data_IF_889465568009
#
_entry.id   IF_889465568009
#
_cell.length_a   1.000
_cell.length_b   1.000
_cell.length_c   1.000
_cell.angle_alpha   90.00
_cell.angle_beta   90.00
_cell.angle_gamma   90.00
#
_symmetry.space_group_name_H-M   'P 1'
#
loop_
_entity.id
_entity.type
_entity.pdbx_description
1 polymer ?
#
# COMPACT_ATOMS: atom_id res chain seq x y z
N UNK A 1 -23.51 -23.44 6.68
CA UNK A 1 -22.27 -23.08 6.43
C UNK A 1 -21.66 -22.91 5.04
N UNK A 2 -21.74 -21.73 4.33
CA UNK A 2 -21.60 -21.39 2.87
C UNK A 2 -19.91 -21.74 3.19
N UNK A 3 -19.01 -22.51 2.33
CA UNK A 3 -17.79 -22.72 1.38
C UNK A 3 -17.08 -21.66 1.30
N UNK A 4 -17.01 -20.57 2.56
CA UNK A 4 -16.32 -19.53 1.69
C UNK A 4 -14.72 -20.17 0.20
N UNK A 5 -15.29 -20.04 -0.93
CA UNK A 5 -14.48 -20.05 -2.15
C UNK A 5 -13.24 -19.17 -1.59
N UNK A 6 -12.46 -20.08 -1.77
CA UNK A 6 -10.52 -19.50 -1.76
C UNK A 6 -10.42 -19.20 -2.57
N UNK A 7 -11.08 -17.76 -3.23
CA UNK A 7 -10.74 -16.83 -4.78
C UNK A 7 -9.22 -16.68 -4.71
N UNK A 8 -8.15 -16.97 -3.42
CA UNK A 8 -6.96 -16.94 -3.10
C UNK A 8 -6.36 -17.31 -4.21
N UNK A 9 -6.51 -18.84 -5.02
CA UNK A 9 -6.36 -19.46 -6.09
C UNK A 9 -5.98 -18.75 -7.05
N UNK A 10 -7.08 -18.53 -7.69
CA UNK A 10 -7.91 -17.54 -8.67
C UNK A 10 -6.78 -16.32 -8.59
N UNK A 11 -6.38 -15.85 -7.93
CA UNK A 11 -5.95 -14.48 -7.76
C UNK A 11 -4.41 -14.49 -7.79
N UNK A 12 -3.81 -15.24 -7.25
CA UNK A 12 -2.39 -15.79 -6.92
C UNK A 12 -1.79 -16.14 -8.45
N UNK A 13 -2.72 -17.09 -9.36
CA UNK A 13 -2.55 -17.07 -11.09
C UNK A 13 -2.70 -16.05 -11.77
N UNK A 14 -3.40 -15.03 -11.67
CA UNK A 14 -3.65 -13.99 -12.29
C UNK A 14 -2.68 -13.08 -11.69
N UNK A 15 -2.37 -12.71 -10.84
CA UNK A 15 -0.79 -12.24 -10.41
C UNK A 15 0.13 -12.93 -10.99
N UNK A 16 0.45 -14.10 -10.34
CA UNK A 16 1.06 -14.86 -11.22
C UNK A 16 1.39 -14.92 -12.75
N UNK A 17 0.38 -14.73 -13.83
CA UNK A 17 0.68 -14.96 -14.75
C UNK A 17 1.05 -13.14 -15.32
N UNK A 18 0.38 -12.10 -14.31
CA UNK A 18 1.04 -10.98 -14.76
C UNK A 18 2.20 -10.60 -14.41
N UNK A 19 3.13 -11.18 -13.35
CA UNK A 19 4.06 -11.09 -13.38
C UNK A 19 5.25 -11.72 -14.10
N UNK A 20 4.96 -12.75 -14.30
CA UNK A 20 5.53 -13.72 -15.36
C UNK A 20 5.38 -12.88 -16.61
N UNK A 21 4.86 -11.61 -17.26
CA UNK A 21 4.67 -11.11 -18.75
C UNK A 21 5.18 -10.16 -18.10
N UNK A 22 5.49 -9.09 -16.92
CA UNK A 22 6.26 -8.65 -16.82
C UNK A 22 8.03 -8.89 -16.66
N UNK A 23 8.48 -9.97 -15.76
CA UNK A 23 9.56 -10.42 -15.96
C UNK A 23 9.85 -10.82 -17.30
N UNK A 24 8.90 -11.50 -17.98
CA UNK A 24 9.95 -11.96 -18.98
C UNK A 24 9.52 -10.71 -20.33
N UNK A 25 9.35 -9.58 -20.07
CA UNK A 25 9.49 -8.38 -21.33
C UNK A 25 10.18 -7.41 -20.15
N UNK A 26 10.92 -7.57 -19.06
CA UNK A 26 12.05 -6.95 -18.25
C UNK A 26 13.47 -7.83 -19.01
N UNK A 27 13.25 -9.11 -18.88
CA UNK A 27 14.50 -10.55 -19.71
C UNK A 27 14.55 -10.27 -20.94
N UNK A 28 13.37 -9.93 -22.06
CA UNK A 28 13.20 -9.81 -23.44
C UNK A 28 14.54 -8.40 -23.48
N UNK A 29 14.25 -7.28 -22.96
CA UNK A 29 14.33 -5.83 -22.66
C UNK A 29 16.09 -5.52 -22.68
N UNK A 30 16.10 -6.75 -21.88
CA UNK A 30 17.49 -6.43 -21.11
C UNK A 30 18.40 -7.42 -21.97
N UNK A 31 17.85 -8.69 -22.21
CA UNK A 31 18.64 -9.39 -23.46
C UNK A 31 19.00 -9.13 -24.69
N UNK A 32 17.89 -7.97 -25.13
CA UNK A 32 18.02 -7.04 -26.54
C UNK A 32 19.36 -5.93 -26.53
N UNK A 33 19.64 -5.68 -25.13
CA UNK A 33 20.46 -4.30 -24.83
C UNK A 33 21.60 -5.47 -24.63
N UNK A 34 22.26 -6.33 -24.17
CA UNK A 34 23.15 -7.42 -24.24
C UNK A 34 23.49 -7.53 -25.86
N UNK A 35 23.04 -7.72 -26.62
CA UNK A 35 23.05 -8.40 -28.28
C UNK A 35 23.55 -6.80 -28.90
N UNK A 36 23.57 -5.74 -28.30
CA UNK A 36 24.44 -4.14 -28.88
C UNK A 36 23.26 -3.65 -29.69
N UNK A 37 22.01 -4.13 -29.78
CA UNK A 37 20.38 -3.43 -30.28
C UNK A 37 19.75 -2.37 -28.84
N UNK A 38 18.85 -1.53 -29.60
CA UNK A 38 18.41 -0.03 -28.97
C UNK A 38 17.78 -0.60 -27.71
N UNK A 39 17.85 -0.23 -26.51
CA UNK A 39 17.92 -0.20 -25.90
C UNK A 39 15.63 -0.56 -25.56
N UNK A 40 14.95 -0.85 -24.98
CA UNK A 40 13.88 -0.75 -25.13
C UNK A 40 12.87 -0.72 -23.83
N UNK A 41 12.33 0.93 -23.55
CA UNK A 41 11.73 1.14 -22.37
C UNK A 41 10.17 0.96 -22.87
N UNK A 42 9.80 -0.14 -21.60
CA UNK A 42 8.54 -0.39 -21.50
C UNK A 42 7.56 1.01 -21.74
N UNK A 43 7.61 2.32 -20.79
CA UNK A 43 6.73 3.16 -20.75
C UNK A 43 6.78 3.72 -22.32
N UNK A 44 7.91 3.67 -23.44
CA UNK A 44 7.91 4.33 -24.51
C UNK A 44 6.49 3.57 -25.30
N UNK A 45 6.29 2.18 -25.16
CA UNK A 45 5.48 1.32 -25.95
C UNK A 45 3.65 1.28 -25.02
N UNK A 46 3.78 1.08 -23.67
CA UNK A 46 2.98 0.55 -22.78
C UNK A 46 2.87 1.47 -21.96
N UNK A 47 2.75 3.04 -22.68
CA UNK A 47 2.25 4.14 -21.38
C UNK A 47 1.06 4.35 -21.54
N UNK A 48 -0.28 3.66 -21.31
CA UNK A 48 -1.31 3.37 -21.61
C UNK A 48 -1.72 2.13 -20.24
N UNK A 49 -0.86 1.76 -20.03
CA UNK A 49 -0.92 0.77 -19.32
C UNK A 49 -1.51 1.05 -17.69
N UNK A 50 -0.61 1.78 -17.20
CA UNK A 50 -0.89 2.21 -16.07
C UNK A 50 -2.23 3.19 -15.59
N UNK A 51 -3.00 3.66 -16.46
CA UNK A 51 -4.19 4.11 -17.11
C UNK A 51 -5.42 2.91 -16.66
N UNK A 52 -5.34 2.29 -18.02
CA UNK A 52 -5.53 0.70 -17.85
C UNK A 52 -6.04 0.16 -16.43
N UNK A 53 -4.89 -0.28 -15.86
CA UNK A 53 -5.10 -0.57 -14.66
C UNK A 53 -5.71 0.02 -13.06
N UNK A 54 -5.44 1.39 -13.47
CA UNK A 54 -6.18 2.36 -12.50
C UNK A 54 -7.86 1.82 -13.12
N UNK A 55 -8.01 1.94 -14.41
CA UNK A 55 -9.56 1.71 -14.78
C UNK A 55 -9.92 0.32 -14.17
N UNK A 56 -8.98 -1.22 -14.62
CA UNK A 56 -9.16 -2.30 -13.75
C UNK A 56 -9.24 -2.49 -12.36
N UNK A 57 -8.53 -1.68 -11.79
CA UNK A 57 -8.83 -1.88 -10.97
C UNK A 57 -10.10 -0.94 -9.82
N UNK A 58 -10.51 -0.25 -9.99
CA UNK A 58 -12.20 0.83 -10.34
C UNK A 58 -12.67 -0.71 -10.42
N UNK A 59 -13.26 -1.52 -11.52
CA UNK A 59 -13.95 -2.01 -11.98
C UNK A 59 -14.16 -3.15 -11.19
N UNK A 60 -12.92 -3.60 -10.41
CA UNK A 60 -12.79 -5.14 -9.85
C UNK A 60 -13.51 -4.66 -8.37
N UNK A 61 -12.48 -3.68 -7.85
CA UNK A 61 -13.55 -3.19 -6.42
C UNK A 61 -14.92 -2.99 -6.74
N UNK A 62 -15.59 -2.58 -7.88
CA UNK A 62 -16.97 -2.50 -7.88
C UNK A 62 -17.84 -3.88 -7.77
N UNK A 63 -17.24 -5.22 -7.97
CA UNK A 63 -17.73 -6.44 -8.22
C UNK A 63 -17.17 -7.26 -6.58
N UNK A 64 -16.30 -6.93 -6.11
CA UNK A 64 -16.00 -7.35 -4.92
C UNK A 64 -16.20 -6.83 -3.62
N UNK A 65 -17.49 -8.07 -2.77
CA UNK A 65 -17.91 -7.88 -1.49
C UNK A 65 -17.06 -7.94 -0.58
N UNK A 66 -16.93 -6.93 0.50
CA UNK A 66 -15.80 -7.22 1.59
C UNK A 66 -16.73 -7.70 2.79
N UNK A 67 -16.48 -8.82 3.20
CA UNK A 67 -17.61 -9.38 4.53
C UNK A 67 -17.49 -8.05 5.87
N UNK A 68 -16.49 -7.31 5.72
CA UNK A 68 -16.25 -6.96 6.46
C UNK A 68 -15.58 -7.40 8.29
N UNK A 69 -15.34 -6.39 9.37
CA UNK A 69 -14.91 -6.85 10.53
C UNK A 69 -15.89 -8.02 10.93
N UNK A 70 -15.27 -8.74 11.56
CA UNK A 70 -16.16 -9.93 12.95
C UNK A 70 -15.98 -10.75 13.38
N UNK A 71 -16.19 -11.07 14.45
CA UNK A 71 -16.04 -12.12 15.64
C UNK A 71 -16.30 -13.44 15.32
N UNK A 72 -15.30 -14.08 15.01
CA UNK A 72 -16.09 -15.45 15.25
C UNK A 72 -15.07 -16.66 15.80
N UNK A 73 -15.87 -17.16 17.23
CA UNK A 73 -15.62 -17.86 18.27
C UNK A 73 -14.40 -17.16 19.05
N UNK A 74 -13.41 -17.90 18.71
CA UNK A 74 -12.07 -17.50 19.78
C UNK A 74 -11.10 -16.12 18.85
N UNK A 75 -11.29 -16.30 17.28
CA UNK A 75 -10.63 -15.17 16.60
C UNK A 75 -11.98 -14.19 16.21
N UNK A 76 -11.13 -12.76 15.65
CA UNK A 76 -11.76 -11.68 14.87
C UNK A 76 -11.03 -11.81 13.21
N UNK A 77 -12.04 -11.57 12.83
CA UNK A 77 -11.19 -11.04 11.02
C UNK A 77 -11.02 -9.51 11.55
N UNK A 78 -10.38 -9.21 10.98
CA UNK A 78 -9.42 -7.75 11.19
C UNK A 78 -9.15 -7.25 10.08
N UNK A 79 -8.81 -8.17 9.05
CA UNK A 79 -8.47 -7.90 7.59
C UNK A 79 -8.85 -8.70 6.44
N UNK A 80 -10.09 -8.54 5.91
CA UNK A 80 -10.45 -9.28 4.92
C UNK A 80 -9.78 -9.25 3.49
N UNK A 81 -9.66 -10.69 2.70
CA UNK A 81 -9.06 -10.97 2.00
C UNK A 81 -8.68 -10.09 0.71
N UNK A 82 -9.32 -8.89 0.74
CA UNK A 82 -9.27 -7.67 -0.21
C UNK A 82 -8.50 -6.73 0.30
N UNK A 83 -8.52 -6.46 1.47
CA UNK A 83 -7.75 -5.72 2.57
C UNK A 83 -6.18 -6.25 2.64
N UNK A 84 -5.91 -7.51 2.45
CA UNK A 84 -4.72 -7.76 2.32
C UNK A 84 -4.10 -7.89 0.75
N UNK A 85 -4.90 -8.23 -0.06
CA UNK A 85 -4.48 -8.19 -1.27
C UNK A 85 -4.00 -6.12 -1.97
N UNK A 86 -4.92 -5.38 -1.61
CA UNK A 86 -4.47 -4.45 -1.57
C UNK A 86 -3.19 -3.86 -0.93
N UNK A 87 -2.91 -3.89 0.25
CA UNK A 87 -1.94 -4.08 0.80
C UNK A 87 -0.71 -4.22 0.70
N UNK A 88 -0.44 -5.66 0.28
CA UNK A 88 0.43 -7.07 -0.09
C UNK A 88 0.88 -6.12 -1.69
N UNK A 89 -0.34 -5.74 -2.47
CA UNK A 89 0.23 -5.61 -3.83
C UNK A 89 0.72 -3.93 -3.93
N UNK A 90 0.48 -3.02 -3.53
CA UNK A 90 0.43 -1.73 -2.28
C UNK A 90 2.44 -1.64 -2.03
N UNK A 91 2.53 -2.66 -1.12
CA UNK A 91 3.39 -2.64 -0.47
C UNK A 91 4.91 -3.41 -1.55
N UNK A 92 4.69 -3.96 -2.13
CA UNK A 92 5.47 -4.37 -3.26
C UNK A 92 6.45 -3.73 -4.16
N UNK A 93 4.93 -3.04 -4.57
CA UNK A 93 4.71 -2.07 -6.02
C UNK A 93 5.65 -0.78 -5.16
N UNK A 94 5.86 -0.51 -3.87
CA UNK A 94 6.27 0.95 -3.40
C UNK A 94 7.49 0.22 -3.00
N UNK A 95 8.19 -1.16 -2.36
CA UNK A 95 9.46 -1.68 -2.50
C UNK A 95 9.89 -1.16 -3.38
N UNK A 96 9.78 -1.84 -4.88
CA UNK A 96 10.03 -1.86 -6.19
C UNK A 96 10.46 -0.45 -6.31
N UNK A 97 9.52 0.57 -6.15
CA UNK A 97 9.88 1.64 -6.99
C UNK A 97 10.38 2.54 -6.01
N UNK A 98 10.68 2.02 -4.77
CA UNK A 98 11.50 3.00 -3.65
C UNK A 98 13.13 2.76 -3.86
N UNK A 99 13.72 1.20 -4.22
CA UNK A 99 15.06 0.47 -4.59
C UNK A 99 15.23 0.80 -6.21
N UNK A 100 14.28 1.00 -7.29
CA UNK A 100 14.26 1.41 -8.07
C UNK A 100 14.67 2.84 -8.69
N UNK A 101 14.24 3.83 -7.68
CA UNK A 101 14.13 5.11 -7.91
C UNK A 101 15.43 5.64 -7.59
N UNK A 102 15.97 4.66 -6.01
CA UNK A 102 17.56 5.48 -5.47
C UNK A 102 18.20 5.13 -6.41
N UNK A 103 18.05 3.87 -7.25
CA UNK A 103 19.18 3.35 -8.23
C UNK A 103 19.33 4.51 -9.48
N UNK A 104 18.13 4.76 -10.29
CA UNK A 104 17.74 5.61 -11.07
C UNK A 104 18.47 7.24 -10.54
N UNK A 105 18.91 7.77 -9.28
CA UNK A 105 19.05 8.94 -9.13
C UNK A 105 18.05 9.23 -8.46
N UNK A 106 17.75 10.31 -7.18
CA UNK A 106 17.04 10.21 -6.69
C UNK A 106 16.84 11.60 -5.74
N UNK A 107 16.52 12.97 -6.01
CA UNK A 107 16.79 14.10 -5.60
C UNK A 107 18.31 14.06 -5.50
N UNK A 108 18.97 14.43 -4.62
CA UNK A 108 20.07 14.78 -4.45
C UNK A 108 21.33 13.54 -4.23
N UNK A 109 20.63 12.42 -4.17
CA UNK A 109 21.17 10.70 -4.28
C UNK A 109 21.83 10.84 -6.24
N UNK A 110 22.92 10.96 -6.15
CA UNK A 110 23.22 10.30 -7.73
C UNK A 110 22.99 8.68 -8.30
N UNK A 111 22.69 8.74 -9.26
CA UNK A 111 22.58 7.55 -9.87
C UNK A 111 23.22 6.49 -9.87
N UNK A 112 23.34 5.30 -8.90
CA UNK A 112 24.62 4.46 -9.06
C UNK A 112 24.28 3.01 -10.26
N UNK A 113 23.39 3.45 -11.57
CA UNK A 113 23.50 2.55 -12.40
C UNK A 113 23.93 3.52 -13.86
N UNK A 114 25.65 3.52 -14.58
CA UNK A 114 26.10 3.93 -15.17
C UNK A 114 25.99 3.58 -16.83
N UNK A 115 25.91 2.40 -16.73
CA UNK A 115 25.68 1.69 -18.14
C UNK A 115 24.03 1.99 -18.48
N UNK A 116 23.96 2.14 -19.99
CA UNK A 116 22.83 1.86 -20.80
C UNK A 116 21.89 0.57 -20.43
N UNK A 117 22.03 -0.43 -20.95
CA UNK A 117 21.64 -1.40 -20.09
C UNK A 117 20.91 -1.29 -19.09
N UNK A 118 21.20 -1.38 -17.85
CA UNK A 118 21.25 -1.39 -16.68
C UNK A 118 20.05 0.21 -16.34
N UNK A 119 20.73 1.31 -16.98
CA UNK A 119 19.25 2.10 -16.50
C UNK A 119 18.47 1.89 -17.39
N UNK A 120 18.04 1.49 -17.92
CA UNK A 120 16.60 0.50 -19.09
C UNK A 120 16.19 -0.66 -18.21
N UNK A 121 17.08 -1.19 -17.67
CA UNK A 121 16.67 -2.07 -16.84
C UNK A 121 15.84 -1.77 -15.30
N UNK A 122 16.69 -0.83 -14.73
CA UNK A 122 15.26 -0.10 -13.85
C UNK A 122 14.96 0.76 -14.17
N UNK A 123 14.79 1.72 -14.87
CA UNK A 123 13.28 2.54 -15.53
C UNK A 123 12.16 1.14 -15.50
N UNK A 124 12.42 0.37 -16.60
CA UNK A 124 11.64 -0.83 -16.90
C UNK A 124 11.05 -1.39 -15.57
N UNK A 125 11.80 -1.73 -14.66
CA UNK A 125 11.50 -2.55 -13.13
C UNK A 125 10.83 -1.24 -12.10
N UNK A 126 11.20 -0.23 -12.67
CA UNK A 126 10.54 1.06 -11.84
C UNK A 126 8.98 1.15 -12.81
N UNK A 127 8.84 1.52 -13.62
CA UNK A 127 7.96 0.61 -14.73
C UNK A 127 6.90 -0.23 -13.79
N UNK A 128 7.51 -1.44 -13.94
CA UNK A 128 6.85 -2.38 -13.37
C UNK A 128 5.91 -2.36 -11.96
N UNK A 129 7.10 -1.50 -11.51
CA UNK A 129 6.73 -1.00 -9.61
C UNK A 129 5.41 -0.51 -9.57
N UNK A 130 5.27 0.61 -10.52
CA UNK A 130 3.88 1.40 -10.88
C UNK A 130 3.16 1.03 -11.08
N UNK A 131 2.85 -0.08 -11.90
CA UNK A 131 1.81 -0.90 -12.24
C UNK A 131 0.95 -1.82 -11.04
N UNK A 132 2.21 -1.92 -10.35
CA UNK A 132 1.63 -2.98 -8.57
C UNK A 132 1.57 -1.54 -7.83
N UNK A 133 1.91 -0.59 -7.79
CA UNK A 133 1.50 0.31 -6.96
C UNK A 133 0.74 0.84 -7.55
N UNK A 134 0.14 1.30 -8.27
CA UNK A 134 -1.40 1.70 -9.22
C UNK A 134 -2.49 1.08 -8.72
N UNK A 135 -2.13 -0.23 -9.30
CA UNK A 135 -3.27 -1.40 -8.67
C UNK A 135 -3.91 -1.37 -7.34
N UNK A 136 -2.96 -1.71 -6.12
CA UNK A 136 -3.08 -1.50 -5.09
C UNK A 136 -3.61 -0.60 -4.79
N UNK A 137 -2.76 0.87 -4.54
CA UNK A 137 -3.83 1.94 -4.49
C UNK A 137 -5.04 2.34 -5.18
N UNK A 138 -5.06 2.05 -6.22
CA UNK A 138 -6.68 2.04 -6.50
C UNK A 138 -7.56 1.22 -6.36
N UNK A 139 -7.17 -0.19 -6.16
CA UNK A 139 -8.16 -1.14 -5.72
C UNK A 139 -8.73 -0.45 -4.01
N UNK A 140 -7.41 -0.48 -3.18
CA UNK A 140 -7.50 0.62 -2.16
C UNK A 140 -8.74 1.16 -2.18
N UNK A 141 -8.37 2.19 -2.85
CA UNK A 141 -8.94 3.66 -2.98
C UNK A 141 -10.38 3.63 -3.08
N UNK A 142 -10.69 2.83 -4.44
CA UNK A 142 -11.84 2.05 -4.96
C UNK A 142 -12.86 1.92 -3.90
N UNK A 143 -12.33 0.86 -2.93
CA UNK A 143 -12.89 0.30 -1.88
C UNK A 143 -13.12 1.26 -0.86
N UNK A 144 -12.78 2.90 -0.86
CA UNK A 144 -12.51 3.62 0.68
C UNK A 144 -14.00 4.22 -0.27
N UNK A 145 -14.55 4.65 -1.34
CA UNK A 145 -15.48 5.26 -2.31
C UNK A 145 -16.89 4.49 -2.25
N UNK A 146 -16.69 3.08 -2.60
CA UNK A 146 -17.80 2.31 -2.51
C UNK A 146 -18.48 2.34 -0.86
N UNK A 147 -17.19 2.21 0.14
CA UNK A 147 -17.71 2.41 2.09
C UNK A 147 -16.96 3.74 2.33
N UNK A 148 -17.31 4.75 2.29
CA UNK A 148 -16.76 5.87 3.02
C UNK A 148 -16.46 6.02 4.44
N UNK A 149 -17.62 5.12 4.96
CA UNK A 149 -17.08 4.46 6.20
C UNK A 149 -16.26 3.96 6.78
N UNK A 150 -15.45 2.78 5.23
CA UNK A 150 -14.15 2.81 6.00
C UNK A 150 -12.88 3.37 5.75
N UNK A 151 -13.06 4.96 5.24
CA UNK A 151 -12.39 5.56 4.98
C UNK A 151 -11.93 6.45 6.61
N UNK A 152 -13.05 6.61 6.77
CA UNK A 152 -13.56 7.20 8.21
C UNK A 152 -12.61 6.43 9.36
N UNK A 153 -12.35 5.49 9.16
CA UNK A 153 -11.44 4.51 10.79
C UNK A 153 -10.33 4.85 10.07
N UNK A 154 -9.89 5.07 8.92
CA UNK A 154 -8.13 5.46 8.62
C UNK A 154 -8.02 7.01 8.99
N UNK A 155 -8.85 7.89 9.33
CA UNK A 155 -8.36 8.82 9.38
C UNK A 155 -8.81 9.71 10.82
N UNK A 156 -7.96 9.96 11.17
CA UNK A 156 -8.11 11.07 12.54
C UNK A 156 -9.48 11.44 13.30
N UNK A 157 -9.70 11.06 13.98
CA UNK A 157 -11.56 11.39 14.97
C UNK A 157 -11.17 12.56 15.43
N UNK A 158 -9.72 13.06 16.00
CA UNK A 158 -9.27 13.74 16.91
C UNK A 158 -9.00 14.77 16.48
N UNK A 159 -8.47 16.12 16.86
CA UNK A 159 -7.30 17.26 16.75
C UNK A 159 -5.74 16.51 16.32
N UNK A 160 -4.66 16.58 14.99
CA UNK A 160 -3.71 16.27 14.90
C UNK A 160 -2.51 16.52 16.06
N UNK A 161 -2.78 17.69 17.18
CA UNK A 161 -2.27 17.45 17.84
C UNK A 161 -2.39 16.33 19.19
N UNK A 162 -3.90 15.99 19.47
CA UNK A 162 -4.05 14.86 20.41
C UNK A 162 -3.71 13.45 19.81
N UNK A 163 -3.47 13.53 18.61
CA UNK A 163 -3.45 12.28 17.76
C UNK A 163 -2.18 12.13 17.74
N UNK A 164 -1.13 13.17 17.65
CA UNK A 164 0.08 12.67 18.25
C UNK A 164 0.66 12.17 19.56
N UNK A 165 0.23 13.14 20.55
CA UNK A 165 0.56 12.53 21.64
C UNK A 165 -0.06 11.04 22.23
N UNK A 166 -1.18 11.01 21.78
CA UNK A 166 -1.30 9.57 21.62
C UNK A 166 -0.73 8.64 21.64
N UNK A 167 -0.04 8.63 20.17
CA UNK A 167 1.13 8.04 18.93
C UNK A 167 1.76 8.10 20.22
N UNK A 168 2.92 9.17 20.63
CA UNK A 168 3.88 8.85 21.32
C UNK A 168 3.45 8.12 22.55
N UNK A 169 2.40 8.48 23.11
CA UNK A 169 1.91 7.33 24.47
C UNK A 169 2.01 6.30 24.07
N UNK A 170 1.81 5.63 22.91
CA UNK A 170 1.28 4.29 22.36
C UNK A 170 2.72 4.04 21.89
N UNK A 171 3.86 4.45 21.76
CA UNK A 171 5.12 3.71 21.65
C UNK A 171 6.34 3.96 23.19
N UNK A 172 5.93 4.94 23.82
CA UNK A 172 6.23 4.72 25.00
C UNK A 172 5.98 3.81 25.57
N UNK A 173 4.33 3.21 25.96
CA UNK A 173 4.02 1.96 26.28
C UNK A 173 4.60 1.16 26.04
N UNK A 174 4.67 0.75 24.11
CA UNK A 174 5.34 -0.50 23.57
C UNK A 174 7.10 -1.00 23.87
N UNK A 175 7.84 0.38 24.34
CA UNK A 175 8.90 0.05 24.81
C UNK A 175 8.83 0.48 26.34
N UNK A 176 7.81 0.11 27.31
CA UNK A 176 7.86 -0.03 28.56
C UNK A 176 8.49 1.13 29.39
N UNK A 177 7.93 2.23 28.29
CA UNK A 177 8.90 3.27 29.17
C UNK A 177 7.73 4.08 30.15
N UNK A 178 6.25 3.74 30.08
CA UNK A 178 5.06 4.21 30.84
C UNK A 178 3.89 2.82 30.83
N UNK A 179 3.36 3.10 32.35
CA UNK A 179 2.28 1.98 32.58
C UNK A 179 0.94 2.31 31.88
N UNK A 180 0.89 3.53 30.90
CA UNK A 180 -0.41 4.19 30.42
C UNK A 180 -0.63 3.81 29.72
N UNK A 181 -1.99 2.41 29.32
CA UNK A 181 -2.37 2.17 28.13
C UNK A 181 -3.50 3.17 27.49
N UNK A 182 -3.20 2.69 26.48
CA UNK A 182 -4.11 4.17 25.55
C UNK A 182 -5.09 2.96 24.72
N UNK A 183 -6.73 3.12 25.16
CA UNK A 183 -7.50 2.32 24.58
C UNK A 183 -7.78 2.61 23.14
N UNK A 184 -7.54 1.76 22.34
CA UNK A 184 -7.14 2.01 20.88
C UNK A 184 -8.87 1.86 19.97
N UNK A 185 -8.57 2.61 19.07
CA UNK A 185 -10.02 2.25 18.15
C UNK A 185 -9.27 0.90 16.89
N UNK A 186 -9.98 0.36 15.73
CA UNK A 186 -9.57 -0.29 15.18
C UNK A 186 -8.20 -0.59 14.87
N UNK A 187 -7.46 1.10 14.36
CA UNK A 187 -6.23 1.43 14.37
C UNK A 187 -6.08 2.04 15.25
N UNK A 188 -4.56 2.03 15.73
CA UNK A 188 -4.11 2.80 16.86
C UNK A 188 -3.80 4.46 16.21
N UNK A 189 -4.07 5.24 17.29
CA UNK A 189 -3.74 6.69 16.67
C UNK A 189 -2.29 6.81 15.96
N UNK A 190 -1.17 6.26 15.86
CA UNK A 190 -0.26 6.44 15.41
C UNK A 190 -0.43 5.40 14.15
N UNK A 191 -0.94 4.56 13.93
CA UNK A 191 -1.15 3.97 12.51
C UNK A 191 -2.16 4.72 11.52
N UNK A 192 -3.13 5.50 12.52
CA UNK A 192 -3.93 6.67 12.10
C UNK A 192 -2.79 7.83 11.03
N UNK A 193 -1.90 8.25 11.93
CA UNK A 193 -1.23 9.38 11.51
C UNK A 193 0.20 8.80 10.03
N UNK A 194 0.57 7.65 10.69
CA UNK A 194 1.07 7.25 9.73
C UNK A 194 0.65 6.82 8.40
N UNK A 195 -0.65 6.42 8.96
CA UNK A 195 -1.78 5.76 7.10
C UNK A 195 -1.68 7.03 6.77
N UNK A 196 -2.10 8.74 6.77
CA UNK A 196 -3.00 9.62 6.97
C UNK A 196 -1.32 10.34 5.90
N UNK A 197 0.13 10.19 5.97
CA UNK A 197 1.23 10.34 5.47
C UNK A 197 1.40 9.29 4.12
N UNK A 198 0.87 8.23 4.51
CA UNK A 198 1.19 7.15 3.22
C UNK A 198 -0.07 7.81 2.49
N UNK A 199 -1.04 7.53 2.55
CA UNK A 199 -2.57 8.39 2.11
C UNK A 199 -1.89 9.71 0.88
N UNK A 200 -1.62 10.28 1.78
CA UNK A 200 -0.70 11.68 0.84
C UNK A 200 0.28 11.71 -0.06
N UNK A 201 1.10 10.69 0.93
CA UNK A 201 2.91 11.11 -0.25
C UNK A 201 2.55 9.62 -1.28
N UNK A 202 1.37 9.17 -1.13
CA UNK A 202 1.06 7.96 -2.48
C UNK A 202 -0.12 8.60 -3.71
N UNK A 203 -0.59 9.43 -2.69
CA UNK A 203 -1.16 10.92 -4.19
C UNK A 203 -0.44 11.20 -4.86
N UNK A 204 0.53 12.01 -4.34
CA UNK A 204 0.92 12.93 -4.66
C UNK A 204 2.05 11.92 -5.71
N UNK A 205 3.15 10.96 -5.31
CA UNK A 205 3.72 10.44 -5.99
C UNK A 205 3.25 9.79 -7.27
N UNK A 206 1.57 9.28 -7.47
CA UNK A 206 1.07 8.60 -7.90
C UNK A 206 0.80 9.77 -9.02
N UNK A 207 0.36 10.69 -8.74
CA UNK A 207 -0.24 11.78 -9.64
C UNK A 207 1.06 12.52 -10.26
N UNK A 208 2.08 12.78 -9.60
CA UNK A 208 3.33 13.23 -10.20
C UNK A 208 4.47 12.21 -10.75
N UNK A 209 4.14 10.82 -10.82
CA UNK A 209 4.30 9.87 -11.87
C UNK A 209 4.11 10.20 -12.98
N UNK A 210 2.35 10.29 -12.87
CA UNK A 210 1.50 9.90 -14.07
C UNK A 210 2.11 11.43 -15.28
N UNK A 211 2.51 12.51 -14.74
CA UNK A 211 2.69 13.56 -14.72
C UNK A 211 4.21 13.70 -15.67
N UNK A 212 5.31 12.73 -14.85
CA UNK A 212 6.25 12.51 -15.75
C UNK A 212 6.43 11.54 -16.90
N UNK A 213 4.93 10.94 -16.99
CA UNK A 213 4.83 9.91 -18.34
C UNK A 213 4.27 11.01 -19.15
N UNK A 214 3.44 12.01 -18.74
CA UNK A 214 2.90 12.79 -19.94
C UNK A 214 4.24 14.00 -20.22
N UNK A 215 4.86 14.14 -19.40
CA UNK A 215 6.13 14.68 -19.86
C UNK A 215 6.91 14.11 -20.71
N UNK A 216 6.82 12.98 -20.99
CA UNK A 216 7.45 12.58 -22.47
C UNK A 216 7.34 12.69 -23.57
N UNK A 217 5.81 12.98 -23.91
CA UNK A 217 5.32 13.31 -25.35
C UNK A 217 4.51 14.80 -25.61
N UNK A 218 4.90 15.51 -24.57
CA UNK A 218 4.82 16.81 -24.41
C UNK A 218 5.68 17.62 -24.12
N UNK A 219 5.90 18.90 -24.81
CA UNK A 219 6.82 19.70 -24.27
C UNK A 219 6.16 20.64 -23.13
N UNK A 220 6.42 20.21 -21.99
CA UNK A 220 5.83 21.37 -20.58
C UNK A 220 7.17 21.96 -20.23
N UNK A 221 6.47 23.33 -19.94
CA UNK A 221 7.56 24.29 -19.44
C UNK A 221 8.10 24.03 -18.59
N UNK A 222 9.77 24.33 -18.49
CA UNK A 222 10.67 23.76 -17.33
C UNK A 222 10.37 23.79 -15.92
N UNK A 223 9.66 24.76 -15.56
CA UNK A 223 9.08 24.92 -13.97
C UNK A 223 7.99 23.71 -13.69
N UNK A 224 7.02 23.24 -14.82
CA UNK A 224 6.50 22.51 -14.61
C UNK A 224 7.01 21.28 -14.74
N UNK A 225 7.82 21.12 -15.58
CA UNK A 225 8.31 19.89 -15.43
C UNK A 225 9.44 19.65 -14.04
N UNK A 226 10.12 20.50 -13.61
CA UNK A 226 10.88 20.79 -12.21
C UNK A 226 9.53 20.56 -10.95
N UNK A 227 8.62 21.59 -11.30
CA UNK A 227 7.73 20.90 -10.04
C UNK A 227 7.22 19.67 -10.09
N UNK A 228 7.02 18.80 -11.00
CA UNK A 228 6.79 17.25 -11.27
C UNK A 228 7.97 16.44 -10.84
N UNK A 229 9.16 16.79 -10.86
CA UNK A 229 10.27 16.31 -10.56
C UNK A 229 10.56 16.42 -9.09
N UNK A 230 10.57 17.41 -8.39
CA UNK A 230 10.11 17.73 -7.14
C UNK A 230 9.06 17.16 -6.50
N UNK A 231 7.81 17.35 -6.63
CA UNK A 231 6.61 16.84 -6.06
C UNK A 231 7.14 15.01 -5.75
N UNK A 232 7.51 14.29 -7.53
CA UNK A 232 7.53 13.30 -6.97
C UNK A 232 9.15 12.73 -5.91
N UNK A 233 9.97 13.44 -6.17
CA UNK A 233 11.37 13.56 -4.76
C UNK A 233 10.55 13.17 -3.89
N UNK A 234 10.26 14.20 -3.00
CA UNK A 234 9.77 15.05 -1.80
C UNK A 234 8.34 14.11 -1.31
N UNK A 235 7.51 13.64 -2.04
CA UNK A 235 6.65 12.33 -2.01
C UNK A 235 7.41 11.07 -1.81
N UNK A 236 8.20 10.90 -2.69
CA UNK A 236 9.08 9.30 -2.46
C UNK A 236 9.62 9.42 -1.39
N UNK A 237 10.43 10.72 -1.03
CA UNK A 237 11.62 10.71 -0.09
C UNK A 237 10.62 10.34 1.66
N UNK A 238 9.26 10.61 1.56
CA UNK A 238 8.07 10.60 2.78
C UNK A 238 7.79 9.20 3.21
N UNK A 239 7.83 8.44 2.26
CA UNK A 239 7.20 7.21 1.74
C UNK A 239 8.87 6.19 2.26
N UNK A 240 9.98 6.75 1.83
CA UNK A 240 11.10 6.21 1.79
C UNK A 240 11.18 5.90 3.38
N UNK A 241 11.24 7.21 4.05
CA UNK A 241 11.93 6.97 5.41
C UNK A 241 10.48 6.59 6.31
N UNK A 242 9.00 6.14 6.16
CA UNK A 242 7.88 6.44 6.82
C UNK A 242 7.81 4.56 6.17
N UNK A 243 8.28 3.86 5.37
CA UNK A 243 7.63 2.51 5.23
C UNK A 243 8.79 1.67 5.93
N UNK A 244 10.27 2.21 5.97
CA UNK A 244 11.10 1.15 6.84
C UNK A 244 10.06 0.83 8.19
N UNK A 245 10.31 2.43 9.04
CA UNK A 245 9.44 2.54 10.28
C UNK A 245 8.16 2.00 10.27
N UNK A 246 7.26 1.70 9.38
CA UNK A 246 5.69 1.15 9.45
C UNK A 246 6.00 -0.66 9.20
N UNK A 247 7.27 -0.92 8.60
CA UNK A 247 7.48 -2.53 8.46
C UNK A 247 8.12 -2.99 10.12
N UNK A 248 9.35 -2.02 10.40
CA UNK A 248 10.03 -2.05 12.06
C UNK A 248 8.40 -2.39 13.11
N UNK A 249 7.74 -1.38 12.93
CA UNK A 249 6.51 -0.97 14.12
C UNK A 249 5.55 -2.05 13.91
N UNK A 250 5.02 -2.32 12.67
CA UNK A 250 3.90 -3.13 12.33
C UNK A 250 4.06 -4.44 11.92
N UNK A 251 5.58 -4.72 11.86
CA UNK A 251 5.59 -6.68 11.87
C UNK A 251 6.87 -7.06 12.05
N UNK A 252 8.07 -6.07 12.13
CA UNK A 252 9.47 -6.98 12.70
C UNK A 252 9.55 -6.85 14.14
N UNK A 253 8.96 -5.92 14.76
CA UNK A 253 9.12 -5.87 16.14
C UNK A 253 8.41 -7.06 17.02
N UNK A 254 8.99 -7.68 17.87
CA UNK A 254 8.24 -9.06 18.06
C UNK A 254 6.03 -8.47 18.93
N UNK A 255 6.58 -7.18 19.62
CA UNK A 255 4.96 -7.00 19.93
C UNK A 255 4.55 -7.15 18.74
N UNK A 256 4.36 -6.08 17.41
CA UNK A 256 3.58 -6.30 16.46
C UNK A 256 3.18 -7.87 15.29
N UNK A 257 3.93 -9.10 15.90
CA UNK A 257 4.05 -10.56 15.40
C UNK A 257 2.19 -10.61 15.26
N UNK A 258 1.23 -10.16 16.22
CA UNK A 258 -0.31 -10.87 15.96
C UNK A 258 -0.87 -9.46 15.20
N UNK A 259 -0.43 -8.45 14.65
CA UNK A 259 -0.43 -7.36 13.98
C UNK A 259 -0.43 -8.41 12.27
N UNK A 260 1.26 -8.33 12.22
CA UNK A 260 1.79 -9.18 11.18
C UNK A 260 0.97 -10.39 10.60
N UNK A 261 0.45 -11.48 11.84
CA UNK A 261 0.06 -12.26 11.68
C UNK A 261 -1.77 -11.99 11.00
N UNK A 262 -2.45 -11.00 11.66
CA UNK A 262 -3.28 -10.32 11.13
C UNK A 262 -2.74 -9.90 9.42
N UNK A 263 -1.98 -9.40 9.15
CA UNK A 263 -1.69 -9.14 7.35
C UNK A 263 -1.61 -10.18 6.52
N UNK A 264 -1.15 -10.94 7.18
CA UNK A 264 -1.24 -12.42 6.17
C UNK A 264 -2.11 -13.50 6.10
N UNK A 265 -3.15 -13.51 7.64
CA UNK A 265 -4.53 -14.55 8.06
C UNK A 265 -5.53 -14.00 7.61
N UNK A 266 -5.77 -12.91 8.12
CA UNK A 266 -6.62 -11.72 8.51
C UNK A 266 -7.02 -11.88 9.68
N UNK A 267 -6.72 -12.65 10.79
CA UNK A 267 -7.27 -12.68 12.12
C UNK A 267 -6.29 -12.63 13.21
N UNK A 268 -6.89 -12.06 13.76
CA UNK A 268 -6.61 -11.95 15.32
C UNK A 268 -7.26 -12.57 16.33
N UNK A 269 -6.40 -13.19 17.83
CA UNK A 269 -7.11 -13.71 18.88
C UNK A 269 -8.06 -12.57 19.26
N UNK A 270 -9.28 -13.66 19.73
CA UNK A 270 -10.50 -12.27 20.79
C UNK A 270 -9.92 -11.87 21.52
N UNK A 271 -8.94 -12.36 22.48
CA UNK A 271 -7.52 -11.45 24.00
C UNK A 271 -7.15 -10.48 23.01
N UNK A 272 -6.19 -10.35 22.60
CA UNK A 272 -5.78 -9.82 21.78
C UNK A 272 -6.48 -8.35 20.66
N UNK A 273 -7.63 -8.94 20.37
CA UNK A 273 -8.60 -7.55 20.33
C UNK A 273 -8.83 -7.04 21.25
N UNK A 274 -9.57 -7.91 22.13
CA UNK A 274 -10.21 -7.22 23.83
C UNK A 274 -9.01 -6.28 23.91
N UNK A 275 -7.97 -7.01 24.53
CA UNK A 275 -6.77 -6.44 25.34
C UNK A 275 -6.38 -4.90 24.38
N UNK A 276 -5.86 -5.16 22.83
CA UNK A 276 -5.19 -3.85 22.76
C UNK A 276 -5.78 -3.19 21.65
N UNK A 277 -7.31 -3.35 20.99
CA UNK A 277 -8.10 -2.57 20.36
C UNK A 277 -9.79 -2.70 21.07
N UNK A 278 -9.42 -2.41 22.46
CA UNK A 278 -10.62 -2.43 23.34
C UNK A 278 -12.02 -1.77 22.54
N UNK A 279 -11.62 -0.48 21.86
CA UNK A 279 -12.94 0.75 21.35
C UNK A 279 -13.49 -0.06 20.31
N UNK A 280 -12.97 -0.60 19.68
CA UNK A 280 -13.00 -1.45 18.26
C UNK A 280 -13.99 -3.03 18.43
N UNK A 281 -13.35 -3.57 19.59
CA UNK A 281 -13.81 -5.08 19.80
C UNK A 281 -15.14 -4.60 20.03
N UNK A 282 -15.40 -3.74 21.05
CA UNK A 282 -17.07 -3.21 21.97
C UNK A 282 -17.68 -2.87 21.08
N UNK A 283 -17.46 -2.19 19.62
CA UNK A 283 -18.11 -1.54 18.42
C UNK A 283 -18.96 -2.94 18.15
N UNK A 284 -17.67 -4.11 17.44
CA UNK A 284 -18.01 -5.32 16.60
C UNK A 284 -19.07 -6.35 17.91
N UNK A 285 -18.47 -6.13 18.97
CA UNK A 285 -19.92 -7.29 20.06
C UNK A 285 -21.08 -6.28 19.64
N UNK A 286 -21.91 -5.08 19.59
CA UNK A 286 -22.55 -4.13 19.89
C UNK A 286 -23.23 -4.45 18.32
N UNK A 287 -22.48 -4.48 17.01
CA UNK A 287 -22.56 -4.81 15.54
C UNK A 287 -23.01 -5.96 15.88
N UNK A 288 -22.52 -7.57 16.30
CA UNK A 288 -23.19 -8.56 16.47
C UNK A 288 -24.28 -8.86 17.34
N UNK A 289 -24.58 -7.96 18.16
CA UNK A 289 -25.99 -8.00 19.24
C UNK A 289 -27.27 -7.56 18.67
N UNK A 290 -27.02 -6.55 17.91
CA UNK A 290 -27.97 -5.75 17.05
C UNK A 290 -28.46 -6.77 15.50
N UNK A 291 -27.21 -7.39 15.10
CA UNK A 291 -27.63 -8.70 13.92
C UNK A 291 -27.96 -9.71 14.54
N UNK A 292 -28.12 -10.22 15.49
CA UNK A 292 -28.81 -10.84 16.23
C UNK A 292 -30.44 -10.69 16.67
N UNK A 293 -30.37 -9.73 17.27
CA UNK A 293 -31.70 -8.70 17.39
C UNK A 293 -32.74 -9.11 15.99
N UNK A 294 -31.92 -8.40 15.57
CA UNK A 294 -32.71 -8.29 13.81
C UNK A 294 -33.34 -9.86 13.43
N UNK A 295 -32.79 -11.03 13.65
CA UNK A 295 -33.01 -12.17 13.03
C UNK A 295 -34.17 -12.98 13.37
#
# INVERSE_FOLDING_TARGET
MAKQSNNLLGWLLGAGVAFILCAISVAVSSYHGEQGRETVMLFDSLAYLPILVFAVSLFTASKLHRPGDRIEGDKVLRHDGIARLTHWTAAFGCLLLLITGIALGFLFIPRFVVDATATAMMFNLHFVGALFFVFGCGLWASNQLVEPRRFSTHLPDESLWIELKKSVLHYTHMLGMTKTHVEAPKYHHSGRLAGLVIMASSFVVILSGFGKLLARGLDLNPSIAELINLSHGWSALALLLLIPVHALLGGVAPWAWNTLKAMVTGYVSRDYAQKEHAIWFRELEEKQRHQESQR
#
